data_IF_197940110985
#
_entry.id   IF_197940110985
#
_cell.length_a   1.000
_cell.length_b   1.000
_cell.length_c   1.000
_cell.angle_alpha   90.00
_cell.angle_beta   90.00
_cell.angle_gamma   90.00
#
_symmetry.space_group_name_H-M   'P 1'
#
loop_
_entity.id
_entity.type
_entity.pdbx_description
1 polymer ?
#
# COMPACT_ATOMS: atom_id res chain seq x y z
N UNK A 1 11.07 9.45 12.98
CA UNK A 1 10.37 8.33 12.40
C UNK A 1 11.44 7.03 11.67
N UNK A 2 11.47 6.00 11.71
CA UNK A 2 13.05 4.99 11.80
C UNK A 2 13.17 4.70 10.41
N UNK A 3 14.49 5.08 10.12
CA UNK A 3 14.97 4.59 8.78
C UNK A 3 15.28 2.80 8.67
N UNK A 4 14.70 2.70 9.39
CA UNK A 4 15.20 0.83 9.31
C UNK A 4 13.41 0.10 9.88
N UNK A 5 12.31 0.51 9.65
CA UNK A 5 10.98 -0.38 9.99
C UNK A 5 11.35 -0.88 8.26
N UNK A 6 11.11 -2.40 9.19
CA UNK A 6 11.37 -3.61 7.92
C UNK A 6 10.08 -3.51 7.01
N UNK A 7 10.51 -3.88 5.74
CA UNK A 7 9.41 -4.75 5.22
C UNK A 7 8.64 -5.66 5.07
N UNK A 8 7.40 -5.91 5.01
CA UNK A 8 6.66 -6.69 5.34
C UNK A 8 6.81 -7.90 3.94
N UNK A 9 6.88 -9.03 3.61
CA UNK A 9 7.30 -10.00 3.39
C UNK A 9 5.58 -10.49 2.89
N UNK A 10 5.46 -11.54 1.74
CA UNK A 10 4.10 -12.26 1.80
C UNK A 10 4.24 -12.77 3.13
N UNK A 11 4.83 -13.56 3.90
CA UNK A 11 4.44 -14.33 4.93
C UNK A 11 4.30 -13.93 6.14
N UNK A 12 4.75 -12.77 6.08
CA UNK A 12 4.43 -11.90 7.12
C UNK A 12 2.88 -10.94 6.91
N UNK A 13 2.99 -10.15 5.87
CA UNK A 13 1.19 -9.97 5.62
C UNK A 13 0.13 -11.16 5.50
N UNK A 14 0.18 -12.21 5.17
CA UNK A 14 -0.45 -13.32 5.56
C UNK A 14 -0.49 -13.58 7.26
N UNK A 15 0.69 -13.61 7.49
CA UNK A 15 0.54 -13.55 9.72
C UNK A 15 -0.56 -12.62 9.53
N UNK A 16 -0.41 -11.17 9.63
CA UNK A 16 -0.51 -10.32 9.99
C UNK A 16 -2.38 -10.16 9.45
N UNK A 17 -2.63 -10.68 8.22
CA UNK A 17 -4.12 -10.83 7.87
C UNK A 17 -5.00 -11.52 8.92
N UNK A 18 -3.98 -12.82 9.29
CA UNK A 18 -4.76 -13.49 10.13
C UNK A 18 -4.46 -13.66 11.25
N UNK A 19 -4.32 -12.18 12.15
CA UNK A 19 -3.73 -12.18 13.55
C UNK A 19 -5.18 -11.36 14.20
N UNK A 20 -5.57 -11.33 15.38
CA UNK A 20 -6.20 -10.24 15.97
C UNK A 20 -6.20 -8.89 15.43
N UNK A 21 -5.04 -8.11 15.38
CA UNK A 21 -5.00 -7.16 14.64
C UNK A 21 -5.62 -6.84 13.61
N UNK A 22 -5.31 -7.83 12.51
CA UNK A 22 -5.76 -8.52 11.24
C UNK A 22 -7.05 -7.88 11.01
N UNK A 23 -8.02 -8.97 11.98
CA UNK A 23 -9.13 -8.91 12.32
C UNK A 23 -10.05 -7.66 12.48
N UNK A 24 -9.52 -6.68 13.18
CA UNK A 24 -9.90 -5.17 13.47
C UNK A 24 -9.74 -4.40 13.51
N UNK A 25 -8.30 -4.31 12.59
CA UNK A 25 -7.84 -3.07 11.92
C UNK A 25 -8.39 -2.37 11.77
N UNK A 26 -8.54 -0.90 11.39
CA UNK A 26 -9.80 -0.01 10.36
C UNK A 26 -8.85 0.85 9.83
N UNK A 27 -7.61 1.01 10.48
CA UNK A 27 -6.52 1.87 9.77
C UNK A 27 -4.89 1.14 9.97
N UNK A 28 -4.39 0.67 8.45
CA UNK A 28 -3.11 0.05 8.59
C UNK A 28 -2.34 1.03 8.07
N UNK A 29 -0.66 1.29 9.12
CA UNK A 29 0.27 2.04 8.35
C UNK A 29 1.51 0.81 8.10
N UNK A 30 2.17 0.50 7.07
CA UNK A 30 2.62 -0.67 6.70
C UNK A 30 3.87 -0.26 5.53
N UNK A 31 4.62 -1.14 5.87
CA UNK A 31 5.92 -0.85 4.39
C UNK A 31 6.01 -2.37 4.20
N UNK A 32 5.70 -2.88 2.64
CA UNK A 32 5.51 -4.06 2.19
C UNK A 32 6.54 -4.35 1.30
N UNK A 33 7.07 -5.38 1.00
CA UNK A 33 7.94 -5.93 -0.31
C UNK A 33 7.06 -5.81 -1.52
N UNK A 34 6.05 -6.18 -2.10
CA UNK A 34 5.95 -6.59 -3.31
C UNK A 34 4.01 -5.50 -3.29
N UNK A 35 3.67 -4.99 -4.40
CA UNK A 35 2.26 -4.19 -4.82
C UNK A 35 1.32 -5.37 -4.52
N UNK A 36 1.44 -6.49 -4.73
CA UNK A 36 0.75 -7.66 -4.58
C UNK A 36 0.13 -7.91 -3.18
N UNK A 37 0.92 -7.64 -2.05
CA UNK A 37 0.84 -7.41 -0.84
C UNK A 37 0.14 -6.21 -0.33
N UNK A 38 0.03 -5.19 -1.38
CA UNK A 38 -1.13 -4.46 -0.83
C UNK A 38 -2.25 -5.06 -1.10
N UNK A 39 -2.36 -5.61 -2.45
CA UNK A 39 -3.96 -6.65 -3.11
C UNK A 39 -4.30 -7.72 -1.58
N UNK A 40 -3.63 -8.55 -1.38
CA UNK A 40 -3.79 -9.06 -0.75
C UNK A 40 -4.79 -8.23 0.87
N UNK A 41 -3.78 -7.69 1.26
CA UNK A 41 -3.99 -6.73 2.40
C UNK A 41 -5.32 -6.34 2.54
N UNK A 42 -5.71 -5.19 1.31
CA UNK A 42 -7.15 -5.26 0.90
C UNK A 42 -8.49 -5.83 1.10
N UNK A 43 -7.81 -6.89 0.25
CA UNK A 43 -8.97 -8.10 -0.23
C UNK A 43 -9.25 -9.12 1.27
N UNK A 44 -8.24 -9.00 1.91
CA UNK A 44 -8.52 -9.84 3.34
C UNK A 44 -8.73 -9.32 4.26
N UNK A 45 -8.57 -8.07 4.76
CA UNK A 45 -8.49 -7.50 6.06
C UNK A 45 -10.02 -7.00 6.36
N UNK A 46 -11.26 -7.61 6.61
CA UNK A 46 -12.54 -7.27 5.90
C UNK A 46 -12.80 -5.99 6.75
N UNK A 47 -12.52 -5.86 7.46
CA UNK A 47 -12.47 -4.50 8.73
C UNK A 47 -11.63 -3.24 8.20
N UNK A 48 -10.87 -3.40 7.40
CA UNK A 48 -10.05 -2.40 6.81
C UNK A 48 -10.48 -1.18 6.08
N UNK A 49 -10.29 0.11 6.42
CA UNK A 49 -11.30 1.37 5.98
C UNK A 49 -9.75 2.32 5.10
N UNK A 50 -8.62 2.16 5.90
CA UNK A 50 -8.09 3.08 5.27
C UNK A 50 -6.43 2.27 5.34
N UNK A 51 -5.66 2.32 4.58
CA UNK A 51 -3.95 1.86 3.94
C UNK A 51 -3.46 2.66 3.60
N UNK A 52 -2.73 3.14 4.50
CA UNK A 52 -0.94 4.24 4.46
C UNK A 52 -0.23 3.06 4.11
N UNK A 53 0.36 2.74 3.20
CA UNK A 53 1.10 2.01 2.37
C UNK A 53 2.39 2.56 1.93
N UNK A 54 4.09 1.94 1.77
CA UNK A 54 4.88 1.40 1.19
C UNK A 54 5.45 0.85 0.83
N UNK A 55 5.30 1.08 -0.59
CA UNK A 55 5.77 -0.43 -1.52
C UNK A 55 7.50 -0.27 -1.74
N UNK A 56 8.29 -1.28 -1.94
CA UNK A 56 9.65 -1.38 -2.10
C UNK A 56 9.72 -1.38 -3.54
N UNK A 57 8.85 -2.67 -3.90
CA UNK A 57 8.58 -2.84 -5.83
C UNK A 57 8.11 -1.18 -6.40
N UNK A 58 8.10 -0.05 -5.98
CA UNK A 58 7.51 1.46 -6.41
C UNK A 58 8.37 1.61 -6.96
N UNK A 59 8.78 1.50 -8.01
CA UNK A 59 9.85 2.42 -9.26
C UNK A 59 9.43 4.14 -9.11
N UNK A 60 8.26 3.97 -8.84
CA UNK A 60 8.13 5.71 -8.96
C UNK A 60 9.24 6.38 -8.15
N UNK A 61 9.79 6.09 -7.57
CA UNK A 61 10.55 6.65 -6.52
C UNK A 61 12.12 6.93 -6.75
N UNK A 62 12.74 5.88 -7.31
CA UNK A 62 14.01 5.77 -8.10
C UNK A 62 14.05 6.18 -9.35
N UNK A 63 13.19 6.83 -10.01
CA UNK A 63 13.93 7.97 -11.33
C UNK A 63 14.02 8.87 -10.40
N UNK A 64 15.60 9.74 -10.23
CA UNK A 64 16.32 10.41 -10.61
C UNK A 64 15.80 12.08 -11.02
N UNK A 65 15.20 11.53 -12.56
CA UNK A 65 14.55 12.66 -13.11
C UNK A 65 13.05 12.61 -12.30
N UNK A 66 12.70 13.35 -11.48
CA UNK A 66 11.56 14.06 -10.90
C UNK A 66 10.72 15.21 -12.25
N UNK A 67 10.88 15.08 -13.07
CA UNK A 67 10.39 16.08 -14.24
C UNK A 67 10.01 15.11 -15.36
N UNK A 68 7.66 15.36 -14.92
CA UNK A 68 7.13 14.89 -16.36
C UNK A 68 6.52 14.04 -16.44
N UNK A 69 6.76 12.75 -15.63
CA UNK A 69 6.10 11.76 -15.86
C UNK A 69 4.97 11.70 -14.61
N UNK A 70 3.37 12.01 -15.72
CA UNK A 70 2.18 11.82 -15.20
C UNK A 70 1.30 10.70 -14.90
N UNK A 71 1.66 9.77 -15.19
CA UNK A 71 1.57 8.27 -15.14
C UNK A 71 2.17 7.59 -13.67
N UNK A 72 1.38 7.11 -13.02
CA UNK A 72 1.67 6.90 -11.53
C UNK A 72 1.34 4.84 -11.82
N UNK A 73 2.37 4.40 -11.90
CA UNK A 73 2.37 2.95 -12.61
C UNK A 73 1.49 1.93 -11.54
N UNK A 74 2.19 2.63 -10.93
CA UNK A 74 1.53 1.74 -9.35
C UNK A 74 0.20 1.72 -8.71
N UNK A 75 0.05 3.49 -9.09
CA UNK A 75 -1.78 3.59 -8.80
C UNK A 75 -2.49 2.99 -9.95
N UNK A 76 -2.55 2.82 -11.49
CA UNK A 76 -2.83 2.61 -12.19
C UNK A 76 -2.99 0.68 -12.07
N UNK A 77 -2.07 0.31 -11.77
CA UNK A 77 -1.90 -0.87 -11.34
C UNK A 77 -3.18 -0.96 -10.62
N UNK A 78 -2.76 -0.97 -9.26
CA UNK A 78 -3.76 -0.90 -8.02
C UNK A 78 -5.09 -0.55 -8.91
N UNK A 79 -5.75 0.41 -9.12
CA UNK A 79 -7.01 0.99 -9.87
C UNK A 79 -7.56 -0.58 -10.44
N UNK A 80 -6.77 -1.23 -11.74
CA UNK A 80 -7.37 -2.11 -11.97
C UNK A 80 -7.45 -3.62 -11.46
N UNK A 81 -6.49 -3.90 -10.21
CA UNK A 81 -6.65 -4.70 -9.28
C UNK A 81 -7.54 -4.92 -8.44
N UNK A 82 -8.45 -3.69 -7.74
CA UNK A 82 -8.88 -3.17 -6.88
C UNK A 82 -10.13 -2.66 -6.99
N UNK A 83 -11.02 -3.18 -6.45
CA UNK A 83 -12.80 -2.57 -6.42
C UNK A 83 -12.69 -1.14 -6.60
N UNK A 84 -13.54 -0.89 -7.20
CA UNK A 84 -13.89 0.65 -7.63
C UNK A 84 -14.79 1.60 -6.23
N UNK A 85 -14.11 0.55 -5.11
CA UNK A 85 -14.79 1.00 -4.22
C UNK A 85 -13.87 2.03 -3.53
N UNK A 86 -12.37 1.54 -3.75
CA UNK A 86 -11.49 1.99 -3.39
C UNK A 86 -10.83 3.24 -4.04
N UNK A 87 -10.56 4.19 -2.91
CA UNK A 87 -10.06 5.77 -3.08
C UNK A 87 -9.37 5.41 -2.58
N UNK A 88 -7.71 5.62 -4.45
CA UNK A 88 -6.30 5.39 -3.82
C UNK A 88 -5.63 6.82 -4.38
N UNK A 89 -4.57 7.25 -3.80
CA UNK A 89 -3.74 8.49 -3.78
C UNK A 89 -2.57 7.93 -3.29
N UNK A 90 -1.43 9.24 -4.20
CA UNK A 90 -0.55 9.10 -3.36
C UNK A 90 0.29 10.41 -2.71
N UNK A 91 0.91 10.41 -1.82
CA UNK A 91 0.83 11.41 -0.44
C UNK A 91 1.75 12.51 -1.73
N UNK A 92 1.46 13.94 -1.57
CA UNK A 92 1.76 14.81 -2.42
C UNK A 92 3.40 15.13 -1.60
N UNK A 93 3.39 14.91 -0.05
CA UNK A 93 3.99 15.29 0.89
C UNK A 93 5.20 14.45 0.48
N UNK A 94 5.10 13.38 0.92
CA UNK A 94 5.48 12.23 0.72
C UNK A 94 5.50 11.18 -0.37
N UNK A 95 5.64 11.53 -1.31
CA UNK A 95 5.93 10.77 -2.71
C UNK A 95 6.26 9.05 -2.96
N UNK A 96 6.31 8.70 -1.73
CA UNK A 96 6.49 7.55 -1.19
C UNK A 96 5.37 6.50 -0.78
N UNK A 97 4.51 7.57 -0.18
CA UNK A 97 3.61 6.69 0.77
C UNK A 97 2.13 6.76 -0.27
N UNK A 98 1.34 5.55 -0.22
CA UNK A 98 0.32 5.70 -0.86
C UNK A 98 -0.69 5.24 0.26
N UNK A 99 -1.80 6.29 -0.15
CA UNK A 99 -3.45 5.84 0.51
C UNK A 99 -4.12 5.37 0.03
N UNK A 100 -4.88 4.45 0.17
CA UNK A 100 -6.06 3.41 0.16
C UNK A 100 -7.15 4.24 1.02
N UNK A 101 -8.52 4.24 0.78
CA UNK A 101 -9.48 4.16 1.19
C UNK A 101 -11.22 3.37 0.55
N UNK A 102 -10.91 2.53 1.68
CA UNK A 102 -12.20 1.18 1.55
C UNK A 102 -13.03 1.51 2.11
N UNK A 103 -14.25 1.74 1.46
CA UNK A 103 -15.69 1.77 1.70
C UNK A 103 -16.45 0.62 2.00
#
# INVERSE_FOLDING_TARGET
CDRNSRCFDDKQCIQLIHSSLGKQCKILLIKVKTRMNIVNLVNEMSNLQALNVRCEDDTWINEENLSLSTYDELIEWLRHCLSSSCMITRDTHNNRDIRLWIK
#
